data_IF_933707557003
#
_entry.id   IF_933707557003
#
_cell.length_a   1.000
_cell.length_b   1.000
_cell.length_c   1.000
_cell.angle_alpha   90.00
_cell.angle_beta   90.00
_cell.angle_gamma   90.00
#
_symmetry.space_group_name_H-M   'P 1'
#
loop_
_entity.id
_entity.type
_entity.pdbx_description
1 polymer ?
#
# COMPACT_ATOMS: atom_id res chain seq x y z
N UNK A 1 75.01 -1.88 -20.36
CA UNK A 1 74.38 -2.69 -19.69
C UNK A 1 73.45 -2.91 -18.97
N UNK A 2 72.61 -3.46 -20.06
CA UNK A 2 71.80 -4.98 -20.01
C UNK A 2 71.26 -5.71 -19.02
N UNK A 3 70.10 -5.47 -18.56
CA UNK A 3 68.73 -6.47 -18.59
C UNK A 3 68.69 -7.34 -16.83
N UNK A 4 67.49 -7.29 -16.48
CA UNK A 4 66.14 -7.65 -17.03
C UNK A 4 64.73 -7.28 -16.33
N UNK A 5 63.94 -6.60 -16.46
CA UNK A 5 62.95 -7.65 -17.22
C UNK A 5 62.35 -8.24 -15.80
N UNK A 6 60.96 -7.20 -15.63
CA UNK A 6 60.19 -7.85 -14.76
C UNK A 6 58.74 -7.32 -15.60
N UNK A 7 58.04 -8.95 -15.28
CA UNK A 7 56.67 -8.79 -16.01
C UNK A 7 55.57 -8.26 -15.17
N UNK A 8 54.66 -7.63 -16.25
CA UNK A 8 53.31 -7.41 -15.15
C UNK A 8 52.58 -8.67 -15.62
N UNK A 9 52.01 -9.39 -15.19
CA UNK A 9 50.87 -10.45 -14.98
C UNK A 9 49.85 -9.78 -14.51
N UNK A 10 49.26 -10.15 -15.98
CA UNK A 10 47.54 -9.87 -16.19
C UNK A 10 46.36 -10.60 -15.12
N UNK A 11 46.47 -10.43 -14.13
CA UNK A 11 45.52 -11.08 -13.11
C UNK A 11 44.82 -10.26 -12.28
N UNK A 12 44.75 -8.96 -12.22
CA UNK A 12 43.68 -8.00 -11.45
C UNK A 12 42.60 -8.02 -11.81
N UNK A 13 41.65 -8.72 -11.46
CA UNK A 13 40.44 -8.34 -11.55
C UNK A 13 39.88 -8.99 -10.49
N UNK A 14 38.71 -8.08 -9.66
CA UNK A 14 38.29 -8.24 -8.44
C UNK A 14 37.40 -9.57 -8.60
N UNK A 15 37.75 -10.60 -8.26
CA UNK A 15 36.57 -11.55 -8.19
C UNK A 15 35.42 -11.24 -7.41
N UNK A 16 33.81 -10.71 -7.94
CA UNK A 16 33.08 -10.60 -7.03
C UNK A 16 32.16 -11.94 -6.76
N UNK A 17 32.26 -11.94 -5.36
CA UNK A 17 31.94 -13.43 -4.94
C UNK A 17 29.86 -12.93 -5.12
N UNK A 18 29.51 -14.21 -4.50
CA UNK A 18 28.74 -15.11 -5.61
C UNK A 18 27.72 -13.80 -5.75
N UNK A 19 26.96 -14.57 -6.98
CA UNK A 19 25.66 -14.15 -7.96
C UNK A 19 24.27 -14.44 -6.53
N UNK A 20 24.40 -13.44 -6.29
CA UNK A 20 22.73 -13.65 -4.90
C UNK A 20 21.80 -13.28 -5.97
N UNK A 21 21.46 -13.99 -6.55
CA UNK A 21 19.64 -13.85 -7.85
C UNK A 21 19.45 -14.98 -8.18
N UNK A 22 19.25 -16.02 -7.76
CA UNK A 22 18.69 -17.57 -7.90
C UNK A 22 18.44 -18.37 -7.35
N UNK A 23 17.51 -18.09 -5.90
CA UNK A 23 16.74 -18.79 -5.44
C UNK A 23 15.52 -18.37 -4.47
N UNK A 24 14.29 -18.22 -5.56
CA UNK A 24 13.33 -18.35 -4.49
C UNK A 24 13.39 -19.38 -3.79
N UNK A 25 13.30 -19.45 -2.22
CA UNK A 25 12.93 -20.38 -1.51
C UNK A 25 12.07 -21.36 -1.83
N UNK A 26 12.24 -22.67 -2.70
CA UNK A 26 11.78 -23.75 -2.81
C UNK A 26 11.29 -24.61 -1.67
N UNK A 27 9.85 -23.89 -0.99
CA UNK A 27 9.47 -24.67 0.67
C UNK A 27 8.62 -23.98 1.09
N UNK A 28 7.12 -24.03 -0.16
CA UNK A 28 5.49 -24.24 0.90
C UNK A 28 5.19 -25.08 0.00
N UNK A 29 5.34 -26.40 0.69
CA UNK A 29 5.42 -27.80 0.60
C UNK A 29 4.10 -27.82 1.25
N UNK A 30 2.58 -28.12 0.43
CA UNK A 30 1.87 -28.73 1.06
C UNK A 30 1.19 -28.54 2.47
N UNK A 31 0.64 -27.50 2.77
CA UNK A 31 -0.86 -27.36 3.67
C UNK A 31 -1.97 -27.30 2.64
N UNK A 32 -2.44 -28.42 2.61
CA UNK A 32 -3.87 -28.94 2.12
C UNK A 32 -5.11 -27.83 2.96
N UNK A 33 -5.27 -26.47 2.51
CA UNK A 33 -5.89 -25.54 2.93
C UNK A 33 -6.65 -24.79 1.91
N UNK A 34 -7.31 -25.14 1.25
CA UNK A 34 -8.89 -24.10 0.60
C UNK A 34 -8.16 -22.71 0.41
N UNK A 35 -7.89 -22.33 -0.80
CA UNK A 35 -7.59 -20.64 -1.23
C UNK A 35 -8.61 -20.02 -0.70
N UNK A 36 -8.35 -19.41 0.16
CA UNK A 36 -9.83 -18.44 1.22
C UNK A 36 -9.95 -17.73 -0.07
N UNK A 37 -11.54 -17.60 0.18
CA UNK A 37 -11.88 -16.45 -0.55
C UNK A 37 -11.93 -14.95 -0.45
N UNK A 38 -10.57 -14.91 -0.74
CA UNK A 38 -9.86 -14.04 0.49
C UNK A 38 -10.83 -12.09 0.24
N UNK A 39 -11.45 -12.12 -0.72
CA UNK A 39 -13.25 -11.30 -0.56
C UNK A 39 -14.24 -11.80 -0.80
N UNK A 40 -15.81 -12.23 -0.31
CA UNK A 40 -16.44 -13.01 -1.26
C UNK A 40 -17.09 -12.20 -2.19
N UNK A 41 -16.14 -11.67 -3.25
CA UNK A 41 -17.37 -10.93 -4.26
C UNK A 41 -18.04 -11.95 -4.81
N UNK A 42 -19.27 -12.63 -4.66
CA UNK A 42 -20.43 -13.32 -4.91
C UNK A 42 -21.48 -13.17 -4.04
N UNK A 43 -22.65 -12.29 -3.51
CA UNK A 43 -23.14 -12.66 -3.04
C UNK A 43 -24.72 -12.90 -3.21
N UNK A 44 -24.86 -13.94 -3.17
CA UNK A 44 -26.41 -14.44 -3.24
C UNK A 44 -28.00 -13.72 -2.53
N UNK A 45 -27.48 -12.48 -1.72
CA UNK A 45 -28.45 -12.42 -0.75
C UNK A 45 -28.24 -10.42 -0.93
N UNK A 46 -28.89 -9.86 -1.80
CA UNK A 46 -29.67 -8.43 -2.19
C UNK A 46 -28.93 -7.72 -1.31
N UNK A 47 -27.78 -7.12 -1.13
CA UNK A 47 -27.62 -5.60 -0.39
C UNK A 47 -27.04 -4.81 -1.45
N UNK A 48 -27.36 -3.68 -1.95
CA UNK A 48 -27.34 -3.34 -3.00
C UNK A 48 -25.60 -2.32 -2.49
N UNK A 49 -24.69 -2.60 -3.04
CA UNK A 49 -23.51 -1.77 -3.13
C UNK A 49 -22.53 -2.10 -2.00
N UNK A 50 -21.83 -3.06 -1.76
CA UNK A 50 -20.58 -2.63 -1.37
C UNK A 50 -19.38 -3.60 -2.00
N UNK A 51 -19.27 -3.53 -3.39
CA UNK A 51 -17.92 -4.08 -3.70
C UNK A 51 -16.43 -3.14 -3.44
N UNK A 52 -16.20 -3.62 -2.69
CA UNK A 52 -14.54 -3.36 -2.26
C UNK A 52 -13.74 -3.82 -3.64
N UNK A 53 -12.92 -2.44 -4.05
CA UNK A 53 -11.91 -2.63 -4.85
C UNK A 53 -10.92 -3.04 -4.74
N UNK A 54 -10.40 -4.52 -4.62
CA UNK A 54 -8.91 -4.97 -4.41
C UNK A 54 -8.50 -5.07 -5.65
N UNK A 55 -6.79 -4.67 -4.86
CA UNK A 55 -5.85 -4.89 -5.80
C UNK A 55 -4.54 -5.57 -5.32
N UNK A 56 -4.05 -6.59 -6.00
CA UNK A 56 -3.17 -7.85 -5.93
C UNK A 56 -1.85 -7.25 -5.73
N UNK A 57 -0.91 -7.46 -5.40
CA UNK A 57 0.58 -6.92 -5.91
C UNK A 57 0.74 -5.53 -5.92
N UNK A 58 0.17 -5.01 -5.55
CA UNK A 58 0.14 -3.27 -6.22
C UNK A 58 1.50 -2.57 -5.53
N UNK A 59 2.18 -1.58 -6.09
CA UNK A 59 3.29 -1.19 -5.56
C UNK A 59 2.96 0.09 -4.83
N UNK A 60 3.41 0.23 -3.77
CA UNK A 60 2.63 1.24 -2.86
C UNK A 60 3.36 2.66 -3.08
N UNK A 61 4.18 2.71 -4.07
CA UNK A 61 5.11 4.05 -4.92
C UNK A 61 4.12 4.72 -5.54
N UNK A 62 3.22 4.04 -5.92
CA UNK A 62 1.86 4.88 -6.44
C UNK A 62 1.03 5.41 -5.45
N UNK A 63 1.21 5.28 -4.34
CA UNK A 63 -0.05 5.60 -3.05
C UNK A 63 0.75 6.58 -1.99
N UNK A 64 1.96 6.58 -2.23
CA UNK A 64 2.73 7.13 -1.50
C UNK A 64 3.25 8.91 -1.84
N UNK A 65 3.54 10.07 -1.05
CA UNK A 65 3.92 10.95 -2.11
C UNK A 65 5.61 10.87 -2.11
N UNK A 66 6.27 9.93 -1.48
CA UNK A 66 7.41 9.63 -1.44
C UNK A 66 8.19 9.08 -3.01
N UNK A 67 7.05 8.43 -3.20
CA UNK A 67 7.25 7.48 -4.91
C UNK A 67 7.75 6.05 -4.38
N UNK A 68 8.03 5.97 -2.80
CA UNK A 68 9.22 4.73 -3.00
C UNK A 68 8.33 3.61 -2.11
N UNK A 69 8.23 2.55 -2.26
CA UNK A 69 7.68 1.24 -1.60
C UNK A 69 7.29 0.07 -2.47
N UNK A 70 8.06 -0.99 -2.40
CA UNK A 70 7.42 -2.41 -2.69
C UNK A 70 5.70 -2.39 -3.23
N UNK A 71 5.79 -4.26 -3.53
CA UNK A 71 4.20 -4.47 -3.55
C UNK A 71 3.67 -4.64 -2.64
N UNK A 72 2.09 -4.18 -2.49
CA UNK A 72 1.21 -4.76 -1.34
C UNK A 72 0.61 -5.72 -1.50
N UNK A 73 0.28 -6.88 -0.90
CA UNK A 73 -0.61 -8.24 -0.85
C UNK A 73 -1.74 -8.02 -1.42
N UNK A 74 -2.76 -7.09 -0.69
CA UNK A 74 -3.71 -6.59 -1.16
C UNK A 74 -3.43 -5.46 -0.55
N UNK A 75 -4.14 -4.38 -1.95
CA UNK A 75 -4.62 -2.76 -1.77
C UNK A 75 -5.88 -2.75 -1.88
N UNK A 76 -6.63 -2.24 -1.21
CA UNK A 76 -8.05 -2.54 -0.57
C UNK A 76 -8.38 -0.73 -0.80
N UNK A 77 -9.78 0.28 -1.76
CA UNK A 77 -9.87 1.22 -1.37
C UNK A 77 -11.28 1.08 -0.84
N UNK A 78 -11.58 2.46 -0.18
CA UNK A 78 -12.94 1.93 0.87
C UNK A 78 -13.32 3.79 0.44
N UNK A 79 -14.49 4.14 0.47
CA UNK A 79 -15.52 5.21 -0.13
C UNK A 79 -16.53 5.84 0.96
N UNK A 80 -16.68 4.54 1.82
CA UNK A 80 -17.87 4.64 2.64
C UNK A 80 -16.85 4.12 4.33
N UNK A 81 -17.99 4.49 5.25
CA UNK A 81 -17.26 3.62 6.83
C UNK A 81 -17.65 2.66 6.57
N UNK A 82 -18.90 2.37 6.02
CA UNK A 82 -19.06 0.60 5.76
C UNK A 82 -18.13 -0.06 5.02
N UNK A 83 -17.50 0.19 4.15
CA UNK A 83 -16.79 -0.21 3.30
C UNK A 83 -15.24 -0.34 4.67
N UNK A 84 -15.31 0.46 5.07
CA UNK A 84 -13.89 0.49 6.04
C UNK A 84 -14.42 0.01 7.16
N UNK A 85 -15.52 -0.49 7.71
CA UNK A 85 -15.64 -1.50 8.78
C UNK A 85 -15.68 -2.90 8.47
N UNK A 86 -16.18 -3.02 6.98
CA UNK A 86 -15.63 -4.03 6.73
C UNK A 86 -14.65 -4.61 6.07
N UNK A 87 -13.66 -3.56 5.97
CA UNK A 87 -12.40 -3.72 4.92
C UNK A 87 -11.54 -4.58 6.21
N UNK A 88 -12.23 -3.68 7.74
CA UNK A 88 -11.29 -3.99 8.62
C UNK A 88 -11.23 -4.99 9.42
N UNK A 89 -12.28 -4.85 9.60
CA UNK A 89 -12.85 -6.68 10.06
C UNK A 89 -12.54 -8.08 9.07
N UNK A 90 -12.52 -7.48 7.97
CA UNK A 90 -12.36 -9.05 6.97
C UNK A 90 -10.64 -9.30 6.86
N UNK A 91 -9.63 -8.48 7.11
CA UNK A 91 -8.15 -8.21 7.76
C UNK A 91 -8.29 -8.85 9.14
N UNK A 92 -8.50 -8.38 10.01
CA UNK A 92 -8.55 -8.73 11.25
C UNK A 92 -9.44 -10.92 11.78
N UNK A 93 -10.09 -11.30 10.73
CA UNK A 93 -10.56 -12.55 10.17
C UNK A 93 -9.76 -13.27 9.64
N UNK A 94 -9.26 -12.54 8.63
CA UNK A 94 -7.93 -13.44 7.97
C UNK A 94 -6.45 -13.11 8.45
N UNK A 95 -6.61 -12.76 9.59
CA UNK A 95 -5.88 -12.50 10.47
C UNK A 95 -4.09 -11.50 10.06
N UNK A 96 -4.56 -10.93 8.40
CA UNK A 96 -3.30 -10.67 7.96
C UNK A 96 -3.04 -9.35 9.00
N UNK A 97 -1.75 -9.06 8.64
CA UNK A 97 -1.45 -7.37 8.90
C UNK A 97 -2.25 -6.62 8.08
N UNK A 98 -2.56 -5.23 8.94
CA UNK A 98 -3.61 -3.92 7.63
C UNK A 98 -2.95 -2.74 8.17
N UNK A 99 -2.81 -2.04 7.42
CA UNK A 99 -2.45 -0.42 7.22
C UNK A 99 -3.69 0.30 6.85
N UNK A 100 -4.10 1.19 7.30
CA UNK A 100 -4.89 2.03 7.21
C UNK A 100 -4.12 3.20 6.79
N UNK A 101 -4.35 3.90 5.37
CA UNK A 101 -3.32 4.57 4.39
C UNK A 101 -4.56 5.58 4.11
N UNK A 102 -3.89 6.92 4.22
CA UNK A 102 -4.41 8.51 3.78
C UNK A 102 -4.15 8.59 3.09
N UNK A 103 -3.81 9.67 2.11
CA UNK A 103 -3.05 10.12 1.08
C UNK A 103 -1.52 9.94 0.88
N UNK A 104 -0.91 8.69 2.31
CA UNK A 104 0.57 8.74 2.13
C UNK A 104 1.72 9.68 2.10
N UNK A 105 0.52 10.96 2.58
CA UNK A 105 2.04 12.34 2.95
C UNK A 105 2.79 12.20 4.03
N UNK A 106 3.23 11.01 4.71
CA UNK A 106 3.58 10.56 5.83
C UNK A 106 3.90 9.40 5.68
N UNK A 107 4.05 8.08 4.92
CA UNK A 107 4.33 7.04 4.73
C UNK A 107 5.47 7.10 4.21
N UNK A 108 6.44 5.86 4.74
CA UNK A 108 7.84 5.58 3.86
C UNK A 108 7.44 3.61 4.11
N UNK A 109 6.80 3.14 2.87
CA UNK A 109 7.17 2.13 2.75
C UNK A 109 8.85 1.13 2.23
N UNK A 110 8.67 0.26 2.94
CA UNK A 110 10.07 -0.89 2.45
C UNK A 110 9.98 -1.47 0.68
N UNK A 111 10.98 -0.96 0.13
CA UNK A 111 11.34 -1.53 -1.47
C UNK A 111 10.69 -3.11 -1.43
N UNK A 112 10.65 -3.84 -0.39
CA UNK A 112 10.38 -5.44 -0.06
C UNK A 112 8.85 -5.38 0.20
N UNK A 113 8.28 -4.63 -0.33
CA UNK A 113 6.44 -4.20 0.01
C UNK A 113 6.31 -4.66 1.29
N UNK A 114 4.70 -5.13 1.36
CA UNK A 114 3.95 -5.29 2.77
C UNK A 114 3.44 -6.36 2.77
N UNK A 115 3.35 -7.54 3.35
CA UNK A 115 2.82 -8.67 3.27
C UNK A 115 2.07 -8.64 3.70
N UNK A 116 0.63 -8.01 3.26
CA UNK A 116 -0.48 -7.63 4.39
C UNK A 116 -1.75 -6.67 3.13
N UNK A 117 -2.32 -6.55 4.01
CA UNK A 117 -4.00 -5.39 3.34
C UNK A 117 -3.51 -4.12 3.62
N UNK A 118 -3.32 -3.09 2.66
CA UNK A 118 -3.28 -1.85 2.91
C UNK A 118 -4.89 -1.14 2.37
N UNK A 119 -5.23 -0.88 3.61
CA UNK A 119 -6.15 -0.02 3.10
C UNK A 119 -6.07 1.54 2.36
N UNK A 120 -6.77 1.98 1.46
CA UNK A 120 -6.81 3.15 0.87
C UNK A 120 -8.16 4.13 1.41
N UNK A 121 -8.10 4.71 2.69
CA UNK A 121 -9.17 5.57 2.83
C UNK A 121 -9.32 6.88 1.89
N UNK A 122 -10.42 6.73 1.36
CA UNK A 122 -11.10 7.85 -0.36
C UNK A 122 -12.58 8.11 0.41
N UNK A 123 -12.39 8.14 1.69
CA UNK A 123 -13.45 8.44 2.11
C UNK A 123 -13.96 10.08 2.00
N UNK A 124 -14.52 10.81 0.97
CA UNK A 124 -14.04 12.39 0.79
C UNK A 124 -15.24 13.58 0.79
N UNK A 125 -16.40 12.67 1.74
CA UNK A 125 -17.49 13.71 1.85
C UNK A 125 -17.61 14.73 2.82
N UNK A 126 -17.82 15.94 2.08
CA UNK A 126 -18.03 17.08 2.97
C UNK A 126 -19.35 17.95 3.04
N UNK A 127 -19.95 17.90 4.21
CA UNK A 127 -21.04 18.83 4.46
C UNK A 127 -20.92 19.93 4.97
N UNK A 128 -21.55 21.36 5.24
CA UNK A 128 -21.31 22.32 6.11
C UNK A 128 -22.97 22.34 6.88
N UNK A 129 -22.81 22.78 8.19
CA UNK A 129 -24.17 23.36 8.51
C UNK A 129 -23.84 24.92 8.81
N UNK A 130 -25.69 24.83 8.84
CA UNK A 130 -26.07 26.76 8.92
C UNK A 130 -24.80 27.46 9.93
N UNK A 131 -25.10 26.82 10.99
CA UNK A 131 -23.66 26.59 12.08
C UNK A 131 -22.05 27.18 11.80
N UNK A 132 -21.57 26.88 10.93
CA UNK A 132 -20.37 27.03 10.35
C UNK A 132 -19.60 25.59 11.11
N UNK A 133 -20.25 24.70 11.14
CA UNK A 133 -19.84 23.84 11.47
C UNK A 133 -19.34 23.04 9.89
N UNK A 134 -18.21 22.00 9.74
CA UNK A 134 -17.90 21.13 8.80
C UNK A 134 -17.73 19.79 9.21
N UNK A 135 -18.23 19.28 8.61
CA UNK A 135 -17.92 17.33 8.54
C UNK A 135 -17.57 16.87 7.41
N UNK A 136 -16.12 16.49 7.34
CA UNK A 136 -15.35 16.25 5.91
C UNK A 136 -15.34 14.41 7.09
N UNK A 137 -14.99 13.62 5.46
CA UNK A 137 -14.49 12.48 5.35
C UNK A 137 -13.13 12.40 5.79
N UNK A 138 -12.45 11.35 6.57
CA UNK A 138 -11.17 11.30 7.12
C UNK A 138 -10.06 10.97 5.10
N UNK A 139 -10.46 10.68 4.48
CA UNK A 139 -10.10 10.47 3.46
C UNK A 139 -9.93 11.84 2.67
N UNK A 140 -10.54 12.87 2.74
CA UNK A 140 -10.93 14.25 2.40
C UNK A 140 -9.06 14.63 2.51
N UNK A 141 -8.83 15.39 1.38
CA UNK A 141 -7.49 16.54 1.07
C UNK A 141 -7.84 17.79 2.26
N UNK A 142 -7.16 17.37 3.47
CA UNK A 142 -6.82 18.69 4.26
C UNK A 142 -6.70 20.19 3.61
N UNK A 143 -5.75 19.72 2.65
CA UNK A 143 -5.22 21.52 2.01
C UNK A 143 -6.24 21.50 1.18
N UNK A 144 -6.98 20.84 0.08
CA UNK A 144 -8.45 21.29 -0.11
C UNK A 144 -10.23 21.90 0.65
N UNK A 145 -9.60 21.28 2.06
CA UNK A 145 -10.60 21.69 2.93
C UNK A 145 -10.03 23.12 3.35
N UNK A 146 -8.89 23.22 3.94
CA UNK A 146 -8.10 24.53 4.25
C UNK A 146 -8.59 25.76 3.08
N UNK A 147 -8.74 25.37 1.62
CA UNK A 147 -9.00 26.23 0.56
C UNK A 147 -10.66 26.74 0.62
N UNK A 148 -11.15 25.49 0.88
CA UNK A 148 -12.70 25.61 0.78
C UNK A 148 -13.28 26.54 1.82
N UNK A 149 -12.28 26.46 2.96
CA UNK A 149 -13.08 27.24 4.24
C UNK A 149 -12.65 28.78 4.25
N UNK A 150 -11.29 29.05 3.69
CA UNK A 150 -10.84 30.08 3.70
C UNK A 150 -11.63 30.86 2.49
N UNK A 151 -12.13 30.23 1.23
CA UNK A 151 -12.84 31.02 0.28
C UNK A 151 -14.38 31.51 0.92
N UNK A 152 -14.80 30.48 1.76
CA UNK A 152 -16.32 30.71 2.68
C UNK A 152 -15.84 32.60 3.88
N UNK A 153 -14.45 32.59 4.05
CA UNK A 153 -14.61 33.61 5.31
C UNK A 153 -14.08 32.86 6.51
N UNK A 154 -13.55 31.88 6.45
CA UNK A 154 -13.89 31.37 8.38
C UNK A 154 -12.10 30.96 8.25
N UNK A 155 -12.24 31.37 9.58
CA UNK A 155 -10.81 31.91 10.17
C UNK A 155 -10.85 30.28 10.82
N UNK A 156 -9.63 29.78 11.16
CA UNK A 156 -9.02 28.64 11.99
C UNK A 156 -8.21 27.70 11.68
#
# INVERSE_FOLDING_TARGET
MSRPGRQLDSSDAPTTGPDLLRAAPSSVKALGAREPSIFPVRNRSRHPSTDLQIRAWEPLSRHCSWGIGGPARFVVAVRTAMELSLALREARLLGLPHFLLGKGSNCLFHDDGFDGIVILNQINHLSSSRSGVFTAGSGRSFNQLGGLTSQQGREG
#
